data_IF_703099380827
#
_entry.id   IF_703099380827
#
_cell.length_a   1.000
_cell.length_b   1.000
_cell.length_c   1.000
_cell.angle_alpha   90.00
_cell.angle_beta   90.00
_cell.angle_gamma   90.00
#
_symmetry.space_group_name_H-M   'P 1'
#
loop_
_entity.id
_entity.type
_entity.pdbx_description
1 polymer ?
#
# COMPACT_ATOMS: atom_id res chain seq x y z
N UNK A 1 6.11 -6.42 23.51
CA UNK A 1 6.96 -7.29 23.24
C UNK A 1 6.51 -7.98 21.92
N UNK A 2 7.28 -8.61 21.01
CA UNK A 2 7.30 -8.98 19.70
C UNK A 2 6.09 -10.27 19.79
N UNK A 3 5.59 -10.29 18.95
CA UNK A 3 4.87 -11.61 18.70
C UNK A 3 5.31 -12.25 17.02
N UNK A 4 6.08 -11.72 16.68
CA UNK A 4 6.82 -12.25 15.63
C UNK A 4 7.08 -13.74 15.75
N UNK A 5 7.01 -14.47 14.74
CA UNK A 5 7.89 -15.62 14.30
C UNK A 5 9.08 -15.74 13.51
N UNK A 6 8.73 -14.76 13.07
CA UNK A 6 10.45 -13.88 12.40
C UNK A 6 10.22 -12.43 11.96
N UNK A 7 11.33 -11.53 12.45
CA UNK A 7 11.01 -9.95 11.80
C UNK A 7 11.74 -9.65 10.67
N UNK A 8 11.46 -8.74 9.90
CA UNK A 8 11.40 -7.98 8.62
C UNK A 8 12.39 -8.25 8.26
N UNK A 9 13.76 -7.81 9.38
CA UNK A 9 14.92 -7.60 9.13
C UNK A 9 15.64 -9.25 8.65
N UNK A 10 15.32 -10.22 9.38
CA UNK A 10 15.58 -11.70 9.05
C UNK A 10 15.22 -12.44 7.44
N UNK A 11 13.77 -11.52 7.16
CA UNK A 11 13.18 -11.85 5.62
C UNK A 11 14.76 -11.19 4.45
N UNK A 12 15.10 -10.34 5.10
CA UNK A 12 16.44 -9.34 3.94
C UNK A 12 17.90 -10.35 4.27
N UNK A 13 17.91 -11.28 5.58
CA UNK A 13 18.86 -11.57 6.14
C UNK A 13 19.24 -13.38 5.45
N UNK A 14 17.89 -13.49 5.74
CA UNK A 14 17.56 -14.92 5.05
C UNK A 14 17.56 -15.72 3.88
N UNK A 15 16.59 -15.06 3.08
CA UNK A 15 16.36 -14.80 2.08
C UNK A 15 16.81 -13.22 0.60
N UNK A 16 17.51 -13.06 0.94
CA UNK A 16 18.25 -11.48 0.23
C UNK A 16 17.42 -11.25 -1.43
N UNK A 17 17.88 -12.92 -2.14
CA UNK A 17 17.32 -12.80 -3.24
C UNK A 17 16.10 -12.52 -3.63
N UNK A 18 14.95 -13.22 -2.33
CA UNK A 18 13.46 -12.99 -2.68
C UNK A 18 13.30 -11.23 -2.04
N UNK A 19 13.76 -11.18 -0.84
CA UNK A 19 13.80 -9.94 -0.27
C UNK A 19 13.69 -8.98 -1.88
N UNK A 20 15.10 -8.63 -2.45
CA UNK A 20 15.44 -7.87 -3.31
C UNK A 20 14.15 -7.71 -4.53
N UNK A 21 14.09 -8.62 -5.19
CA UNK A 21 13.26 -9.21 -5.96
C UNK A 21 11.48 -8.47 -5.70
N UNK A 22 10.99 -8.84 -4.76
CA UNK A 22 9.95 -7.88 -4.44
C UNK A 22 10.31 -6.71 -4.27
N UNK A 23 10.96 -6.12 -3.76
CA UNK A 23 11.52 -4.84 -3.22
C UNK A 23 11.48 -3.98 -5.12
N UNK A 24 12.29 -4.65 -5.64
CA UNK A 24 12.50 -4.30 -7.23
C UNK A 24 11.06 -4.32 -7.55
N UNK A 25 10.00 -4.90 -7.90
CA UNK A 25 8.69 -5.01 -8.50
C UNK A 25 7.71 -3.53 -7.94
N UNK A 26 8.09 -3.26 -6.36
CA UNK A 26 7.15 -2.07 -6.12
C UNK A 26 7.74 -1.10 -6.36
N UNK A 27 9.45 -0.72 -6.51
CA UNK A 27 10.16 0.43 -6.99
C UNK A 27 9.79 0.65 -8.51
N UNK A 28 9.65 -0.48 -9.19
CA UNK A 28 9.60 -0.33 -10.73
C UNK A 28 8.11 0.51 -10.71
N UNK A 29 6.73 0.36 -9.98
CA UNK A 29 5.46 1.07 -10.86
C UNK A 29 5.84 2.95 -10.20
N UNK A 30 7.04 2.80 -9.66
CA UNK A 30 7.55 5.00 -9.54
C UNK A 30 8.02 4.99 -10.83
N UNK A 31 8.33 4.00 -11.52
CA UNK A 31 8.87 4.91 -12.87
C UNK A 31 8.03 5.14 -13.36
N UNK A 32 6.30 5.10 -13.45
CA UNK A 32 5.57 5.37 -14.37
C UNK A 32 5.33 6.79 -13.92
N UNK A 33 5.62 7.35 -13.19
CA UNK A 33 4.97 9.22 -12.82
C UNK A 33 3.94 8.89 -12.51
N UNK A 34 3.46 8.13 -11.67
CA UNK A 34 2.03 7.74 -10.36
C UNK A 34 2.48 8.47 -10.01
N UNK A 35 1.65 9.43 -9.06
CA UNK A 35 1.86 9.93 -7.77
C UNK A 35 2.57 9.14 -6.94
N UNK A 36 3.18 9.58 -6.18
CA UNK A 36 3.63 8.96 -4.57
C UNK A 36 2.55 8.63 -3.45
N UNK A 37 1.58 9.41 -3.56
CA UNK A 37 0.45 9.74 -2.03
C UNK A 37 -0.61 8.67 -2.61
N UNK A 38 -0.46 8.61 -4.10
CA UNK A 38 -1.42 7.40 -4.70
C UNK A 38 -0.91 5.89 -4.47
N UNK A 39 0.22 5.89 -4.71
CA UNK A 39 0.83 4.77 -4.27
C UNK A 39 0.88 4.12 -3.05
N UNK A 40 0.75 5.04 -1.68
CA UNK A 40 1.20 4.77 -0.64
C UNK A 40 -0.46 4.48 -0.21
N UNK A 41 -1.45 5.42 -0.96
CA UNK A 41 -3.00 4.41 -0.74
C UNK A 41 -3.37 3.50 -0.72
N UNK A 42 -2.65 3.12 -2.36
CA UNK A 42 -3.30 1.44 -2.61
C UNK A 42 -2.70 0.61 -1.98
N UNK A 43 -1.50 1.36 -1.20
CA UNK A 43 -0.67 0.09 -0.05
C UNK A 43 -1.31 -0.18 0.84
N UNK A 44 -2.17 0.61 1.69
CA UNK A 44 -2.32 1.16 3.15
C UNK A 44 -3.35 0.35 2.71
N UNK A 45 -4.40 0.18 1.41
CA UNK A 45 -5.82 -0.26 1.49
C UNK A 45 -5.66 -1.91 1.58
N UNK A 46 -4.37 -1.83 0.48
CA UNK A 46 -4.45 -3.62 0.20
C UNK A 46 -4.25 -4.41 1.44
N UNK A 47 -3.24 -3.82 2.44
CA UNK A 47 -2.44 -3.83 3.81
C UNK A 47 -3.58 -4.13 4.60
N UNK A 48 -4.46 -3.40 4.62
CA UNK A 48 -5.98 -3.47 5.34
C UNK A 48 -6.99 -4.62 4.96
N UNK A 49 -7.09 -4.51 3.92
CA UNK A 49 -7.69 -5.93 3.49
C UNK A 49 -6.72 -7.17 3.91
N UNK A 50 -5.94 -7.31 3.79
CA UNK A 50 -4.89 -8.32 4.22
C UNK A 50 -4.43 -8.34 5.46
N UNK A 51 -5.18 -7.79 6.34
CA UNK A 51 -5.21 -7.86 7.61
C UNK A 51 -3.50 -7.66 7.89
N UNK A 52 -2.40 -6.91 7.36
CA UNK A 52 -1.05 -6.84 7.57
C UNK A 52 -0.77 -5.43 8.45
N UNK A 53 -1.04 -5.71 9.47
CA UNK A 53 -0.55 -4.67 11.00
C UNK A 53 0.73 -4.25 10.65
N UNK A 54 1.83 -4.85 10.46
CA UNK A 54 3.15 -4.42 10.18
C UNK A 54 3.32 -3.28 8.71
N UNK A 55 2.36 -3.76 7.55
CA UNK A 55 2.19 -3.07 6.65
C UNK A 55 1.08 -1.71 6.55
N UNK A 56 0.24 -2.16 7.31
CA UNK A 56 -0.54 -1.09 7.56
C UNK A 56 0.20 -0.08 8.45
N UNK A 57 1.28 -0.43 9.18
CA UNK A 57 1.60 0.92 10.39
C UNK A 57 2.86 1.31 9.54
N UNK A 58 3.72 0.85 8.58
CA UNK A 58 4.37 1.14 7.88
C UNK A 58 4.34 2.17 6.61
N UNK A 59 2.88 2.13 5.61
CA UNK A 59 2.80 2.60 4.77
C UNK A 59 1.87 3.50 5.44
N UNK A 60 1.27 4.00 6.53
CA UNK A 60 0.71 4.98 7.35
C UNK A 60 2.08 5.93 7.69
N UNK A 61 2.90 5.54 8.42
CA UNK A 61 3.78 6.83 8.29
C UNK A 61 4.74 7.14 7.07
N UNK A 62 4.82 6.46 6.04
CA UNK A 62 5.58 6.85 4.83
C UNK A 62 4.23 7.68 4.35
N UNK A 63 2.73 7.50 4.02
CA UNK A 63 1.93 8.29 4.19
C UNK A 63 1.96 9.56 4.56
N UNK A 64 2.01 10.02 6.20
CA UNK A 64 2.45 11.15 6.96
C UNK A 64 3.57 11.94 6.58
N UNK A 65 4.69 11.31 6.01
CA UNK A 65 5.83 11.77 5.71
C UNK A 65 5.75 12.40 3.66
N UNK A 66 4.91 12.05 2.87
CA UNK A 66 4.41 12.24 2.25
C UNK A 66 3.18 13.67 2.16
N UNK A 67 3.01 13.88 3.53
CA UNK A 67 1.92 15.05 3.38
C UNK A 67 0.33 14.94 3.31
N UNK A 68 0.16 13.37 3.14
CA UNK A 68 -1.34 13.10 3.16
C UNK A 68 -1.92 13.04 4.47
N UNK A 69 -3.74 14.03 4.34
CA UNK A 69 -3.69 14.06 5.63
C UNK A 69 -4.14 13.03 6.58
N UNK A 70 -4.27 13.63 7.48
CA UNK A 70 -4.80 12.38 8.68
C UNK A 70 -6.56 11.65 8.64
N UNK A 71 -7.69 12.60 7.88
CA UNK A 71 -8.76 12.63 7.52
C UNK A 71 -8.54 11.67 6.32
N UNK A 72 -7.48 11.82 5.50
CA UNK A 72 -7.44 10.62 4.16
C UNK A 72 -7.43 9.32 4.58
N UNK A 73 -6.09 9.17 5.27
CA UNK A 73 -5.35 8.11 5.71
C UNK A 73 -6.48 7.39 6.90
N UNK A 74 -7.31 7.92 7.64
CA UNK A 74 -8.39 7.17 8.53
C UNK A 74 -9.68 7.00 8.12
N UNK A 75 -10.10 7.68 6.64
CA UNK A 75 -11.24 7.62 5.76
C UNK A 75 -10.73 6.53 4.40
N UNK A 76 -9.62 6.48 4.11
CA UNK A 76 -9.09 5.08 2.92
C UNK A 76 -10.07 3.64 3.31
N UNK A 77 -10.72 3.51 4.66
CA UNK A 77 -10.94 2.17 4.42
C UNK A 77 -12.47 2.17 4.13
N UNK A 78 -13.11 3.41 3.82
CA UNK A 78 -14.46 3.40 3.82
C UNK A 78 -14.80 4.30 2.65
N UNK A 79 -14.06 4.36 2.04
CA UNK A 79 -13.72 5.63 0.69
C UNK A 79 -14.48 5.98 -0.10
N UNK A 80 -15.41 4.65 -0.41
CA UNK A 80 -16.40 4.91 -1.13
C UNK A 80 -17.13 5.86 -0.71
N UNK A 81 -18.22 5.95 0.57
CA UNK A 81 -18.62 6.81 1.20
C UNK A 81 -18.20 8.40 1.36
N UNK A 82 -16.70 8.05 1.46
CA UNK A 82 -16.31 9.12 1.73
C UNK A 82 -15.83 10.42 0.28
N UNK A 83 -16.07 11.56 0.59
CA UNK A 83 -16.03 12.67 -0.61
C UNK A 83 -14.50 13.13 -0.93
N UNK A 84 -13.89 13.03 -0.19
CA UNK A 84 -12.46 13.75 -0.15
C UNK A 84 -11.32 12.72 -1.22
N UNK A 85 -11.68 11.80 -1.69
CA UNK A 85 -11.17 11.12 -2.74
C UNK A 85 -11.11 11.49 -4.47
N UNK A 86 -10.29 11.89 -4.97
CA UNK A 86 -10.53 12.31 -6.23
C UNK A 86 -11.36 10.80 -7.42
N UNK A 87 -11.39 11.41 -8.72
CA UNK A 87 -11.78 10.26 -9.37
C UNK A 87 -10.60 8.73 -9.83
N UNK A 88 -9.50 9.74 -9.85
CA UNK A 88 -8.12 9.16 -10.10
C UNK A 88 -8.14 7.82 -9.08
N UNK A 89 -8.28 9.02 -7.84
CA UNK A 89 -8.05 7.89 -6.77
C UNK A 89 -8.92 6.80 -6.13
N UNK A 90 -10.60 7.40 -7.13
CA UNK A 90 -11.15 6.29 -6.54
C UNK A 90 -11.47 5.19 -7.52
N UNK A 91 -10.98 5.01 -8.90
CA UNK A 91 -10.51 4.27 -9.78
C UNK A 91 -9.40 3.13 -9.33
N UNK A 92 -8.33 4.03 -8.64
CA UNK A 92 -7.60 2.96 -8.54
C UNK A 92 -7.74 2.60 -7.11
N UNK A 93 -8.25 2.61 -6.31
CA UNK A 93 -8.67 2.03 -5.16
C UNK A 93 -9.41 0.98 -5.23
N UNK A 94 -10.59 0.87 -6.32
CA UNK A 94 -11.58 0.17 -6.59
C UNK A 94 -10.55 -1.10 -6.97
N UNK A 95 -9.47 -0.70 -8.08
CA UNK A 95 -8.63 -1.81 -8.84
C UNK A 95 -8.02 -2.61 -7.56
N UNK A 96 -7.21 -2.06 -6.91
CA UNK A 96 -6.59 -2.51 -5.64
C UNK A 96 -7.32 -3.03 -5.10
N UNK A 97 -8.93 -3.37 -4.74
CA UNK A 97 -9.69 -3.99 -3.56
C UNK A 97 -9.96 -5.43 -5.04
N UNK A 98 -10.34 -4.97 -6.07
CA UNK A 98 -10.63 -6.09 -7.05
C UNK A 98 -9.09 -7.17 -7.16
N UNK A 99 -8.37 -6.51 -7.67
CA UNK A 99 -6.72 -7.36 -7.55
C UNK A 99 -6.52 -8.19 -6.37
N UNK A 100 -7.02 -7.26 -4.72
CA UNK A 100 -6.44 -7.54 -3.65
C UNK A 100 -7.29 -8.94 -3.51
N UNK A 101 -8.49 -9.01 -3.84
CA UNK A 101 -9.62 -10.30 -3.08
C UNK A 101 -9.37 -11.14 -4.79
N UNK A 102 -9.54 -10.94 -5.66
CA UNK A 102 -9.58 -11.48 -6.36
C UNK A 102 -10.88 -12.52 -6.96
N UNK A 103 -12.19 -12.48 -6.40
CA UNK A 103 -12.96 -13.35 -6.04
C UNK A 103 -13.84 -13.99 -7.34
N UNK A 104 -13.36 -14.08 -8.56
CA UNK A 104 -13.62 -14.73 -9.84
C UNK A 104 -12.85 -13.86 -10.91
N UNK A 105 -12.25 -12.75 -10.26
CA UNK A 105 -11.19 -11.91 -11.50
C UNK A 105 -11.84 -10.16 -11.10
N UNK A 106 -11.49 -9.76 -12.02
CA UNK A 106 -12.05 -8.02 -12.46
C UNK A 106 -13.36 -7.89 -12.88
N UNK A 107 -13.89 -7.23 -12.81
CA UNK A 107 -14.96 -7.03 -13.84
C UNK A 107 -14.61 -5.55 -15.02
N UNK A 108 -15.70 -6.29 -15.92
CA UNK A 108 -15.73 -4.90 -17.07
C UNK A 108 -15.55 -3.94 -16.42
N UNK A 109 -16.81 -3.16 -15.66
CA UNK A 109 -16.74 -2.48 -15.27
C UNK A 109 -15.39 -1.62 -13.98
N UNK A 110 -15.24 -2.56 -13.79
CA UNK A 110 -13.85 -1.97 -12.69
C UNK A 110 -12.55 -1.47 -13.51
N UNK A 111 -12.67 -2.27 -14.64
CA UNK A 111 -11.53 -2.21 -15.90
C UNK A 111 -11.79 -0.75 -16.45
N UNK A 112 -13.09 -0.75 -16.75
CA UNK A 112 -13.16 0.29 -17.50
C UNK A 112 -12.87 1.98 -16.64
N UNK A 113 -13.52 1.67 -15.31
CA UNK A 113 -12.96 3.28 -14.82
C UNK A 113 -11.43 3.26 -14.21
N UNK A 114 -10.90 2.36 -14.34
CA UNK A 114 -9.75 2.55 -14.13
C UNK A 114 -9.00 3.20 -15.62
N UNK A 115 -9.62 1.99 -16.62
CA UNK A 115 -8.89 2.68 -18.13
C UNK A 115 -8.65 4.45 -18.54
N UNK A 116 -10.72 4.59 -17.88
CA UNK A 116 -10.96 6.26 -17.90
C UNK A 116 -9.74 7.08 -17.60
N UNK A 117 -9.08 7.02 -16.45
CA UNK A 117 -8.09 7.79 -15.21
C UNK A 117 -6.77 7.03 -15.62
N UNK A 118 -6.16 5.73 -16.01
CA UNK A 118 -4.92 5.86 -16.45
C UNK A 118 -4.72 5.26 -17.52
N UNK A 119 -3.74 5.59 -18.41
CA UNK A 119 -2.97 5.25 -19.35
C UNK A 119 -3.06 3.59 -19.44
N UNK A 120 -2.62 2.79 -20.15
CA UNK A 120 -2.32 1.50 -20.42
C UNK A 120 -0.68 1.25 -19.67
N UNK A 121 -0.15 1.74 -20.11
CA UNK A 121 1.47 1.71 -19.19
C UNK A 121 1.09 2.52 -17.80
N UNK A 122 0.87 3.27 -17.15
CA UNK A 122 0.23 3.80 -15.82
C UNK A 122 -0.66 2.46 -14.94
N UNK A 123 -1.17 1.78 -15.79
CA UNK A 123 -2.26 0.74 -15.40
C UNK A 123 -1.38 -0.52 -15.24
N UNK A 124 -0.45 -1.19 -15.64
CA UNK A 124 0.33 -2.00 -15.74
C UNK A 124 1.36 -1.54 -14.91
N UNK A 125 2.00 -0.49 -14.43
CA UNK A 125 2.63 0.29 -13.54
C UNK A 125 1.98 -0.24 -12.05
N UNK A 126 0.73 0.79 -12.12
CA UNK A 126 -0.19 0.32 -10.51
C UNK A 126 -0.78 -1.06 -9.95
N UNK A 127 -0.80 -1.93 -11.36
CA UNK A 127 -0.60 -3.55 -10.68
C UNK A 127 0.34 -4.04 -10.21
N UNK A 128 1.02 -3.32 -10.62
CA UNK A 128 2.62 -3.86 -10.26
C UNK A 128 2.87 -4.01 -8.82
N UNK A 129 2.27 -2.18 -8.86
CA UNK A 129 2.27 -2.20 -7.08
C UNK A 129 1.25 -2.48 -5.93
N UNK A 130 0.18 -3.11 -6.75
CA UNK A 130 -0.36 -3.77 -5.90
C UNK A 130 -0.20 -5.12 -5.93
N UNK A 131 0.07 -5.79 -6.96
CA UNK A 131 0.97 -7.46 -6.75
C UNK A 131 2.05 -6.95 -5.63
N UNK A 132 3.13 -5.85 -5.76
CA UNK A 132 4.05 -6.15 -5.05
C UNK A 132 3.87 -5.93 -3.56
N UNK A 133 2.72 -5.26 -3.34
CA UNK A 133 2.10 -4.95 -1.36
C UNK A 133 1.50 -6.58 -1.30
N UNK A 134 0.84 -6.93 -2.14
CA UNK A 134 -0.27 -8.42 -2.19
C UNK A 134 1.51 -9.38 -1.36
N UNK A 135 2.29 -9.39 -1.93
CA UNK A 135 3.21 -9.92 -1.54
C UNK A 135 3.92 -10.03 -0.40
N UNK A 136 3.96 -8.86 -0.19
CA UNK A 136 4.82 -8.14 1.25
C UNK A 136 3.67 -8.40 1.98
N UNK A 137 2.45 -8.43 2.11
CA UNK A 137 1.31 -8.48 2.92
C UNK A 137 1.23 -10.00 3.59
N UNK A 138 1.77 -11.25 2.90
CA UNK A 138 1.52 -12.40 3.01
C UNK A 138 3.12 -13.24 3.71
N UNK A 139 4.12 -11.77 3.79
CA UNK A 139 5.57 -12.23 4.39
C UNK A 139 4.84 -11.43 5.69
N UNK A 140 4.55 -10.28 5.76
CA UNK A 140 4.26 -9.48 6.59
C UNK A 140 3.13 -10.47 7.66
N UNK A 141 1.95 -10.40 7.42
CA UNK A 141 1.21 -11.23 7.70
C UNK A 141 1.86 -12.71 8.79
N UNK A 142 2.15 -13.28 7.23
CA UNK A 142 2.18 -15.06 8.02
C UNK A 142 3.76 -15.29 8.98
N UNK A 143 4.60 -14.17 9.02
CA UNK A 143 5.73 -13.62 9.61
C UNK A 143 5.22 -13.23 11.49
N UNK A 144 3.89 -12.64 11.17
CA UNK A 144 3.39 -11.80 12.23
C UNK A 144 4.43 -10.47 12.45
N UNK A 145 5.25 -9.58 11.44
CA UNK A 145 6.01 -8.75 12.21
C UNK A 145 5.74 -7.64 12.50
N UNK A 146 6.78 -7.24 13.55
CA UNK A 146 6.56 -6.04 14.50
C UNK A 146 5.98 -4.93 14.05
N UNK A 147 4.68 -4.30 13.73
CA UNK A 147 4.79 -2.80 13.38
C UNK A 147 5.52 -1.87 14.29
N UNK A 148 6.07 -1.11 13.30
CA UNK A 148 6.84 0.14 13.43
C UNK A 148 5.97 1.15 15.05
N UNK A 149 6.82 1.69 15.76
CA UNK A 149 6.03 2.32 16.59
C UNK A 149 6.19 3.60 16.35
N UNK A 150 4.63 4.36 16.42
CA UNK A 150 4.90 6.07 15.57
C UNK A 150 6.03 6.85 16.52
N UNK A 151 7.16 7.63 16.06
CA UNK A 151 8.16 8.33 17.03
C UNK A 151 7.05 9.38 17.33
N UNK A 152 7.01 10.02 18.62
CA UNK A 152 6.67 10.74 19.05
C UNK A 152 7.02 12.19 18.50
N UNK A 153 6.18 13.40 18.12
CA UNK A 153 7.37 14.53 17.63
C UNK A 153 7.87 15.04 19.08
N UNK A 154 9.53 15.31 18.39
CA UNK A 154 9.94 15.85 19.70
C UNK A 154 9.51 17.59 19.62
N UNK A 155 8.72 17.64 20.62
CA UNK A 155 8.64 19.13 21.08
C UNK A 155 9.65 19.76 21.09
N UNK A 156 10.24 20.63 19.77
CA UNK A 156 11.42 21.29 20.49
C UNK A 156 10.73 22.76 20.61
N UNK A 157 11.05 22.54 22.19
CA UNK A 157 9.86 23.94 22.67
C UNK A 157 10.92 24.88 22.71
N UNK A 158 10.87 26.00 21.43
CA UNK A 158 11.72 27.13 21.56
C UNK A 158 11.88 27.67 22.61
N UNK A 159 12.74 28.27 23.08
CA UNK A 159 12.97 28.76 24.11
C UNK A 159 13.54 30.16 24.05
#
# INVERSE_FOLDING_TARGET
MSHARSEYEDFKALAPDAYDSVLALGRIAAKAGIDRQLLELIKLRASQINGCAFCVQHHILESERLGISADKLNLVVVWREAPLFSARERAALAWTEALTLLPGGVSDEVYAAAAAEFSEKELLYLTSAIASINVWNRFGAGYRWTPATRQKAVHVAAS
#
